data_IF_870052352394
#
_entry.id   IF_870052352394
#
_cell.length_a   1.000
_cell.length_b   1.000
_cell.length_c   1.000
_cell.angle_alpha   90.00
_cell.angle_beta   90.00
_cell.angle_gamma   90.00
#
_symmetry.space_group_name_H-M   'P 1'
#
loop_
_entity.id
_entity.type
_entity.pdbx_description
1 polymer ?
#
# COMPACT_ATOMS: atom_id res chain seq x y z
N UNK A 1 -9.29 -6.40 -10.18
CA UNK A 1 -9.72 -5.24 -10.45
C UNK A 1 -9.67 -4.04 -9.63
N UNK A 2 -10.36 -4.40 -8.40
CA UNK A 2 -10.10 -3.87 -6.96
C UNK A 2 -8.54 -3.21 -6.87
N UNK A 3 -7.67 -4.18 -7.41
CA UNK A 3 -6.01 -3.91 -6.66
C UNK A 3 -5.40 -2.82 -7.58
N UNK A 4 -6.04 -2.80 -8.91
CA UNK A 4 -5.77 -1.53 -10.01
C UNK A 4 -6.16 -0.37 -9.65
N UNK A 5 -7.62 -0.60 -9.37
CA UNK A 5 -7.82 0.66 -8.86
C UNK A 5 -7.63 1.33 -7.65
N UNK A 6 -7.63 0.62 -6.40
CA UNK A 6 -6.63 0.93 -5.52
C UNK A 6 -5.21 2.04 -5.63
N UNK A 7 -4.44 1.12 -6.17
CA UNK A 7 -3.25 1.98 -6.97
C UNK A 7 -3.45 3.16 -7.56
N UNK A 8 -4.15 3.33 -8.69
CA UNK A 8 -4.58 4.28 -9.16
C UNK A 8 -4.76 5.38 -8.52
N UNK A 9 -6.17 5.15 -7.70
CA UNK A 9 -6.05 5.92 -6.70
C UNK A 9 -5.50 6.39 -5.90
N UNK A 10 -4.36 5.99 -5.40
CA UNK A 10 -3.29 6.17 -4.36
C UNK A 10 -2.31 7.17 -5.45
N UNK A 11 -1.91 6.78 -6.63
CA UNK A 11 -0.97 7.55 -7.42
C UNK A 11 -1.63 9.02 -7.28
N UNK A 12 -2.74 8.59 -7.82
CA UNK A 12 -3.83 10.15 -8.22
C UNK A 12 -4.06 10.60 -7.07
N UNK A 13 -3.84 10.23 -5.90
CA UNK A 13 -4.54 11.58 -4.76
C UNK A 13 -2.66 11.76 -4.03
N UNK A 14 -1.90 10.97 -4.18
CA UNK A 14 -0.46 11.50 -3.31
C UNK A 14 0.25 12.25 -4.65
N UNK A 15 0.27 11.73 -6.00
CA UNK A 15 1.42 12.43 -6.91
C UNK A 15 2.25 10.93 -6.85
N UNK A 16 2.19 9.79 -6.11
CA UNK A 16 3.46 8.72 -5.72
C UNK A 16 3.39 7.79 -7.07
N UNK A 17 4.38 7.45 -7.68
CA UNK A 17 4.42 5.90 -7.51
C UNK A 17 4.46 4.83 -6.88
N UNK A 18 3.24 4.24 -6.31
CA UNK A 18 3.34 3.16 -5.63
C UNK A 18 3.54 1.88 -6.67
N UNK A 19 4.14 0.91 -6.38
CA UNK A 19 5.28 -0.13 -6.99
C UNK A 19 4.14 -1.41 -6.39
N UNK A 20 3.42 -2.08 -7.19
CA UNK A 20 2.75 -3.43 -6.49
C UNK A 20 4.03 -4.43 -5.54
N UNK A 21 3.51 -4.78 -4.42
CA UNK A 21 4.04 -5.66 -4.26
C UNK A 21 2.95 -6.71 -3.48
N UNK A 22 3.37 -7.92 -4.58
CA UNK A 22 2.50 -9.13 -4.66
C UNK A 22 2.13 -9.64 -3.08
N UNK A 23 0.85 -9.40 -2.33
CA UNK A 23 1.34 -10.94 -1.51
C UNK A 23 0.19 -11.92 -1.95
N UNK A 24 0.47 -13.13 -1.62
CA UNK A 24 -0.08 -14.31 -2.16
C UNK A 24 -1.36 -14.59 -1.83
N UNK A 25 -2.27 -13.48 -1.70
CA UNK A 25 -3.73 -13.75 -0.99
C UNK A 25 -4.62 -13.39 -2.18
N UNK A 26 -4.48 -13.09 -2.79
CA UNK A 26 -5.43 -12.55 -4.42
C UNK A 26 -6.95 -11.76 -3.99
N UNK A 27 -6.34 -11.46 -2.75
CA UNK A 27 -7.51 -10.03 -1.80
C UNK A 27 -7.06 -8.74 -1.85
N UNK A 28 -6.10 -8.37 -2.56
CA UNK A 28 -5.16 -7.58 -1.99
C UNK A 28 -4.42 -7.01 -2.46
N UNK A 29 -3.53 -5.18 -3.88
CA UNK A 29 -2.24 -5.27 -3.45
C UNK A 29 -1.75 -4.82 -2.34
N UNK A 30 -0.88 -5.23 -1.84
CA UNK A 30 0.21 -4.18 -1.07
C UNK A 30 1.10 -3.58 -2.21
N UNK A 31 1.73 -2.31 -1.79
CA UNK A 31 2.64 -1.52 -2.17
C UNK A 31 3.35 -0.37 -1.36
N UNK A 32 4.33 0.01 -2.29
CA UNK A 32 5.16 0.92 -1.56
C UNK A 32 5.34 2.41 -2.48
N UNK A 33 5.64 3.48 -1.54
CA UNK A 33 5.98 4.31 -2.40
C UNK A 33 6.64 5.56 -1.55
N UNK A 34 8.00 6.22 -2.01
CA UNK A 34 9.43 6.81 -1.55
C UNK A 34 8.40 8.42 -1.56
N UNK A 35 7.84 9.19 -0.49
CA UNK A 35 7.90 10.39 -0.80
C UNK A 35 9.08 11.60 -0.09
N UNK A 36 9.87 12.48 -0.86
CA UNK A 36 10.73 13.22 -0.47
C UNK A 36 9.95 14.67 -0.52
N UNK A 37 10.12 14.63 1.20
CA UNK A 37 9.54 16.47 1.69
C UNK A 37 11.06 17.58 2.12
N UNK A 38 11.73 17.93 1.43
CA UNK A 38 13.43 18.21 1.70
C UNK A 38 13.75 16.98 2.14
N UNK A 39 14.55 17.27 3.62
CA UNK A 39 15.41 16.61 4.29
C UNK A 39 14.58 15.59 4.88
N UNK A 40 13.16 15.14 4.80
CA UNK A 40 12.46 14.31 5.42
C UNK A 40 11.80 13.31 3.76
N UNK A 41 12.25 11.98 4.09
CA UNK A 41 12.14 10.67 3.38
C UNK A 41 10.94 10.37 4.29
N UNK A 42 9.74 10.02 3.43
CA UNK A 42 8.39 9.29 4.06
C UNK A 42 8.35 8.63 2.93
N UNK A 43 8.26 7.05 3.68
CA UNK A 43 7.96 5.72 2.82
C UNK A 43 6.06 5.16 3.24
N UNK A 44 5.71 5.63 2.59
CA UNK A 44 4.13 5.13 2.57
C UNK A 44 4.17 3.47 2.20
N UNK A 45 3.35 2.69 2.65
CA UNK A 45 3.42 1.95 2.83
C UNK A 45 1.69 1.11 2.57
N UNK A 46 1.24 1.04 1.57
CA UNK A 46 -0.06 0.74 1.11
C UNK A 46 -0.58 -1.04 1.29
N UNK A 47 -2.07 -0.91 2.18
CA UNK A 47 -2.75 -2.30 2.24
C UNK A 47 -4.22 -1.92 1.19
N UNK A 48 -3.91 -2.49 0.66
CA UNK A 48 -5.48 -2.49 -0.30
C UNK A 48 -6.02 -3.80 -0.18
N UNK A 49 -7.41 -3.38 0.73
CA UNK A 49 -8.54 -4.49 0.77
C UNK A 49 -9.82 -3.94 0.06
N UNK A 50 -10.35 -5.28 -0.52
CA UNK A 50 -11.82 -5.07 -1.34
C UNK A 50 -12.49 -5.81 -0.46
N UNK A 51 -14.21 -5.94 -1.14
CA UNK A 51 -14.86 -5.94 -0.47
C UNK A 51 -16.04 -6.14 -1.51
N UNK A 52 -17.23 -7.33 -1.57
CA UNK A 52 -18.17 -7.26 -2.63
C UNK A 52 -19.46 -6.86 -1.32
N UNK A 53 -19.32 -6.44 -0.27
CA UNK A 53 -19.95 -6.38 0.68
C UNK A 53 -20.55 -4.72 0.67
N UNK A 54 -20.01 -3.92 -0.31
CA UNK A 54 -19.59 -2.12 -0.16
C UNK A 54 -18.47 -2.18 0.38
N UNK A 55 -17.65 -0.58 0.29
CA UNK A 55 -16.25 -0.13 0.40
C UNK A 55 -16.16 -0.25 2.52
N UNK A 56 -17.26 0.07 3.48
CA UNK A 56 -17.37 -0.32 4.69
C UNK A 56 -17.34 -1.86 5.50
N UNK A 57 -17.33 -2.88 4.81
CA UNK A 57 -17.00 -3.71 4.54
C UNK A 57 -16.05 -4.67 4.77
N UNK A 58 -14.53 -3.71 3.52
CA UNK A 58 -14.03 -4.12 3.39
C UNK A 58 -12.89 -4.14 4.79
N UNK A 59 -11.95 -4.81 4.96
CA UNK A 59 -11.38 -5.01 6.19
C UNK A 59 -10.25 -3.54 6.68
N UNK A 60 -9.87 -3.85 7.60
CA UNK A 60 -8.66 -2.92 7.87
C UNK A 60 -7.21 -4.08 8.23
N UNK A 61 -6.06 -2.96 7.80
CA UNK A 61 -5.08 -4.13 8.34
C UNK A 61 -4.59 -4.31 9.18
N UNK A 62 -3.49 -5.11 9.86
CA UNK A 62 -3.71 -5.44 11.05
C UNK A 62 -1.98 -5.62 10.75
N UNK A 63 -1.31 -4.91 12.11
CA UNK A 63 0.23 -4.49 12.74
C UNK A 63 0.71 -3.85 11.91
N UNK A 64 1.93 -3.58 12.17
CA UNK A 64 2.79 -1.86 11.89
C UNK A 64 3.50 -2.24 10.58
N UNK A 65 3.16 -0.92 9.82
CA UNK A 65 3.27 -1.04 8.47
C UNK A 65 4.82 -0.92 8.12
N UNK A 66 5.52 -0.29 9.39
CA UNK A 66 7.53 -0.81 9.03
C UNK A 66 7.80 -2.01 9.18
N UNK A 67 7.13 -2.86 10.35
CA UNK A 67 7.56 -3.92 10.31
C UNK A 67 7.22 -5.21 8.81
N UNK A 68 5.69 -4.55 8.20
CA UNK A 68 5.05 -4.63 7.08
C UNK A 68 6.52 -4.63 5.96
N UNK A 69 7.00 -3.54 5.60
CA UNK A 69 8.02 -2.85 5.04
C UNK A 69 9.24 -3.56 5.00
N UNK A 70 9.35 -4.10 6.55
CA UNK A 70 11.30 -4.71 6.36
C UNK A 70 10.98 -6.32 6.05
N UNK A 71 9.67 -6.69 6.03
CA UNK A 71 9.32 -8.08 5.84
C UNK A 71 9.75 -8.40 4.62
N UNK A 72 8.87 -6.88 3.29
CA UNK A 72 9.33 -7.02 2.11
C UNK A 72 10.65 -6.88 2.08
N UNK A 73 11.39 -6.46 2.28
CA UNK A 73 12.92 -6.13 1.97
C UNK A 73 13.64 -7.99 2.41
N UNK A 74 13.23 -8.10 3.64
CA UNK A 74 14.09 -8.84 4.43
C UNK A 74 13.85 -10.67 2.95
N UNK A 75 12.64 -10.46 2.59
CA UNK A 75 12.09 -11.97 2.10
C UNK A 75 12.50 -11.48 0.34
N UNK A 76 13.27 -10.65 -0.08
CA UNK A 76 13.34 -10.02 -1.21
C UNK A 76 12.39 -9.76 -2.53
N UNK A 77 11.27 -9.35 -2.00
CA UNK A 77 9.68 -9.31 -2.50
C UNK A 77 10.00 -7.98 -3.30
N UNK A 78 10.51 -6.95 -2.53
CA UNK A 78 11.01 -5.40 -3.16
C UNK A 78 12.14 -5.96 -4.39
N UNK A 79 13.12 -6.35 -3.60
CA UNK A 79 14.69 -6.70 -4.62
C UNK A 79 14.40 -7.26 -5.95
N UNK A 80 13.27 -8.31 -5.88
CA UNK A 80 13.43 -9.29 -6.87
C UNK A 80 12.17 -8.28 -8.00
N UNK A 81 11.30 -7.28 -7.59
CA UNK A 81 10.42 -6.19 -8.20
C UNK A 81 11.33 -4.73 -8.65
N UNK A 82 12.05 -4.63 -8.06
CA UNK A 82 12.51 -3.04 -8.15
C UNK A 82 13.82 -3.34 -7.25
N UNK A 83 14.93 -3.42 -8.03
CA UNK A 83 16.40 -3.63 -7.12
C UNK A 83 16.75 -2.14 -6.45
N UNK A 84 16.48 -1.08 -6.90
CA UNK A 84 16.84 0.01 -7.10
C UNK A 84 15.95 0.80 -5.91
N UNK A 85 15.05 0.19 -6.00
CA UNK A 85 13.93 0.78 -4.68
C UNK A 85 14.17 0.21 -3.44
N UNK A 86 14.72 -1.26 -3.14
CA UNK A 86 14.94 -1.71 -2.33
C UNK A 86 16.60 -1.51 -1.58
N UNK A 87 16.95 -1.32 -2.72
CA UNK A 87 18.45 -0.49 -2.48
C UNK A 87 18.35 0.96 -1.57
N UNK A 88 17.39 2.05 -2.06
CA UNK A 88 17.07 3.09 -1.34
C UNK A 88 16.09 2.85 -0.50
N UNK A 89 14.93 2.20 -0.37
CA UNK A 89 14.73 1.86 1.16
C UNK A 89 15.42 1.27 2.25
N UNK A 90 16.25 0.34 1.86
CA UNK A 90 17.24 0.00 2.71
C UNK A 90 17.93 1.22 3.54
N UNK A 91 19.03 1.85 2.52
CA UNK A 91 19.48 3.21 2.64
C UNK A 91 18.58 4.05 3.89
N UNK A 92 17.64 4.37 2.97
CA UNK A 92 16.28 5.77 3.66
C UNK A 92 15.99 4.73 5.58
N UNK A 93 15.70 3.80 5.73
CA UNK A 93 15.57 3.46 6.79
C UNK A 93 16.78 3.31 7.46
N UNK A 94 18.16 2.89 7.34
CA UNK A 94 18.79 2.89 8.26
C UNK A 94 19.92 4.42 8.19
N UNK A 95 19.24 5.91 7.56
CA UNK A 95 19.93 7.16 7.85
C UNK A 95 18.83 7.85 9.06
N UNK A 96 18.10 6.63 9.56
CA UNK A 96 17.25 7.00 10.78
C UNK A 96 16.50 8.19 10.48
N UNK A 97 16.40 8.76 9.65
CA UNK A 97 15.35 10.17 8.90
C UNK A 97 14.03 10.24 8.23
N UNK A 98 14.08 8.99 8.36
CA UNK A 98 12.79 8.01 7.35
C UNK A 98 11.63 7.54 8.28
N UNK A 99 10.10 8.35 7.85
CA UNK A 99 9.17 7.93 8.75
C UNK A 99 8.22 7.55 7.62
N UNK A 100 8.02 6.15 8.33
CA UNK A 100 7.29 4.90 7.62
C UNK A 100 5.85 5.11 8.16
N UNK A 101 5.08 5.66 7.11
CA UNK A 101 3.16 5.46 7.01
C UNK A 101 2.48 4.78 6.65
N UNK A 102 1.98 4.37 7.42
CA UNK A 102 1.01 2.99 6.69
C UNK A 102 -0.59 3.58 6.06
N UNK A 103 -0.96 3.30 4.88
CA UNK A 103 -2.11 3.35 4.35
C UNK A 103 -2.93 2.86 3.77
N UNK A 104 -4.32 2.50 4.23
CA UNK A 104 -5.22 1.28 4.12
C UNK A 104 -6.06 1.99 2.76
N UNK A 105 -6.25 1.27 1.62
CA UNK A 105 -7.14 1.61 0.62
C UNK A 105 -8.25 0.48 0.58
N UNK A 106 -9.82 0.70 0.84
CA UNK A 106 -10.58 -0.04 1.00
C UNK A 106 -10.86 0.14 -0.38
N UNK A 107 -11.43 -1.00 -1.02
CA UNK A 107 -12.79 -0.68 -2.07
C UNK A 107 -13.67 -1.68 -1.92
N UNK A 108 -14.77 -1.03 -2.31
CA UNK A 108 -16.09 -1.57 -2.55
C UNK A 108 -16.43 -1.95 -3.56
N UNK A 109 -16.67 -3.33 -4.34
CA UNK A 109 -16.86 -3.54 -5.54
C UNK A 109 -18.12 -4.06 -5.89
N UNK A 110 -19.41 -4.01 -6.72
CA UNK A 110 -20.35 -4.49 -6.72
C UNK A 110 -20.26 -5.84 -6.56
N UNK A 111 -20.96 -6.85 -6.08
CA UNK A 111 -21.60 -8.07 -5.85
C UNK A 111 -21.67 -8.18 -7.44
N UNK A 112 -21.47 -9.81 -7.66
CA UNK A 112 -21.44 -10.08 -8.68
C UNK A 112 -23.09 -10.38 -9.47
N UNK A 113 -23.51 -9.58 -10.60
CA UNK A 113 -25.00 -9.50 -11.19
C UNK A 113 -25.38 -8.03 -10.58
N UNK A 114 -24.73 -7.06 -10.10
CA UNK A 114 -25.13 -6.18 -9.46
C UNK A 114 -24.60 -4.69 -10.42
N UNK A 115 -25.28 -3.96 -10.77
CA UNK A 115 -24.85 -2.87 -11.45
C UNK A 115 -24.20 -1.44 -10.72
N UNK A 116 -23.33 -0.86 -10.54
CA UNK A 116 -23.06 0.04 -9.64
C UNK A 116 -21.33 0.63 -9.73
N UNK A 117 -21.08 1.67 -9.28
CA UNK A 117 -19.47 2.27 -9.27
C UNK A 117 -18.73 1.82 -8.03
N UNK A 118 -17.84 1.61 -8.61
CA UNK A 118 -16.61 0.81 -7.41
C UNK A 118 -16.88 2.10 -6.38
N UNK A 119 -16.75 1.49 -5.24
CA UNK A 119 -16.41 2.93 -3.66
C UNK A 119 -15.21 2.79 -3.47
N UNK A 120 -14.48 3.85 -2.72
CA UNK A 120 -13.04 3.60 -2.77
C UNK A 120 -12.87 4.77 -1.48
N UNK A 121 -12.41 4.19 -0.39
CA UNK A 121 -11.79 5.11 1.07
C UNK A 121 -10.17 4.65 0.84
N UNK A 122 -9.60 5.82 1.33
CA UNK A 122 -8.75 5.98 1.98
C UNK A 122 -8.12 6.39 3.52
N UNK A 123 -7.68 5.29 4.32
CA UNK A 123 -7.29 5.65 5.79
C UNK A 123 -6.29 5.47 6.18
N UNK A 124 -5.99 6.55 7.09
CA UNK A 124 -4.41 6.01 7.95
C UNK A 124 -4.27 5.13 8.24
N UNK A 125 -3.63 3.71 7.94
CA UNK A 125 -3.24 2.61 8.64
C UNK A 125 -2.60 2.58 9.89
N UNK A 126 -3.25 2.90 11.42
CA UNK A 126 -2.92 3.03 12.52
C UNK A 126 -2.08 1.69 12.73
N UNK A 127 -0.54 2.07 13.29
CA UNK A 127 0.26 1.63 14.04
C UNK A 127 -0.50 0.69 15.42
N UNK A 128 -0.93 -0.44 15.18
CA UNK A 128 -1.35 -1.33 16.32
C UNK A 128 -0.87 -2.54 16.57
#
# INVERSE_FOLDING_TARGET
MGEQLALQTLNEKTGLNFKPLQNSSNHGCDGCAVAINGDTITVLVMDAKSSVNGVNQARTPHGDPATRLRGWLDNGSITQSDPALATALESALQSGRVKVQGVTVKVGLPAAGKTGQAEIKVESWPKK
#
